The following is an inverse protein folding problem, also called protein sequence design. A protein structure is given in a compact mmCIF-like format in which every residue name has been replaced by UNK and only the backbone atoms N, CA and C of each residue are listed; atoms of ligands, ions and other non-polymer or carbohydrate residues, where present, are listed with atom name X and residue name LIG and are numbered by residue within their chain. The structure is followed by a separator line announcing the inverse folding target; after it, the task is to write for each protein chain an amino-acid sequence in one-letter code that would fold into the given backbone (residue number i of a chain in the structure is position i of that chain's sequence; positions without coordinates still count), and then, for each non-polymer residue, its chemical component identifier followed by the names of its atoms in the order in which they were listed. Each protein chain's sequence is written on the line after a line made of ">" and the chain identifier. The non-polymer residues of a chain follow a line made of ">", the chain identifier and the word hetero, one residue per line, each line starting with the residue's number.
data_IF_561398213181
#
_entry.id   IF_561398213181
#
_cell.length_a   1.000
_cell.length_b   1.000
_cell.length_c   1.000
_cell.angle_alpha   90.00
_cell.angle_beta   90.00
_cell.angle_gamma   90.00
#
_symmetry.space_group_name_H-M   'P 1'
#
loop_
_entity.id
_entity.type
_entity.pdbx_description
1 polymer ?
#
# COMPACT_ATOMS: atom_id res chain seq x y z
N UNK A 1 -34.29 -16.08 10.65
CA UNK A 1 -32.91 -17.22 11.22
C UNK A 1 -33.00 -17.88 10.04
N UNK A 2 -33.40 -18.50 9.05
CA UNK A 2 -32.45 -19.58 7.76
C UNK A 2 -31.62 -18.70 7.39
N UNK A 3 -32.12 -17.66 6.51
CA UNK A 3 -31.16 -16.60 5.46
C UNK A 3 -30.10 -16.35 6.35
N UNK A 4 -30.10 -15.79 7.92
CA UNK A 4 -28.90 -15.51 8.73
C UNK A 4 -27.99 -16.69 8.71
N UNK A 5 -28.20 -18.34 9.09
CA UNK A 5 -27.32 -19.17 9.25
C UNK A 5 -26.92 -19.01 7.23
N UNK A 6 -28.00 -18.95 6.46
CA UNK A 6 -26.85 -18.98 5.01
C UNK A 6 -26.07 -18.08 4.94
N UNK A 7 -26.65 -16.22 5.23
CA UNK A 7 -25.24 -15.95 5.07
C UNK A 7 -24.06 -16.31 6.17
N UNK A 8 -24.28 -16.15 7.07
CA UNK A 8 -22.88 -16.57 7.94
C UNK A 8 -22.27 -17.76 7.40
N UNK A 9 -22.88 -19.00 7.13
CA UNK A 9 -22.48 -19.62 6.35
C UNK A 9 -21.56 -19.52 5.16
N UNK A 10 -22.27 -18.53 3.83
CA UNK A 10 -21.25 -18.01 2.90
C UNK A 10 -20.11 -17.28 3.31
N UNK A 11 -20.43 -15.98 4.31
CA UNK A 11 -19.07 -15.55 4.99
C UNK A 11 -18.03 -16.05 5.50
N UNK A 12 -18.62 -17.02 6.22
CA UNK A 12 -17.36 -18.25 6.80
C UNK A 12 -16.95 -18.93 5.68
N UNK A 13 -17.41 -19.36 5.05
CA UNK A 13 -16.90 -19.98 3.69
C UNK A 13 -16.15 -19.02 3.13
N UNK A 14 -16.11 -17.96 2.53
CA UNK A 14 -15.26 -17.19 1.60
C UNK A 14 -14.12 -16.36 2.76
N UNK A 15 -14.34 -16.72 4.30
CA UNK A 15 -13.11 -16.37 4.87
C UNK A 15 -11.94 -17.44 5.02
N UNK A 16 -12.46 -18.62 5.44
CA UNK A 16 -11.47 -19.78 4.85
C UNK A 16 -11.15 -20.09 3.66
N UNK A 17 -11.91 -20.02 2.18
CA UNK A 17 -11.44 -19.78 1.19
C UNK A 17 -9.81 -19.01 1.24
N UNK A 18 -10.04 -17.39 1.32
CA UNK A 18 -9.15 -16.28 1.49
C UNK A 18 -8.28 -17.01 2.23
N UNK A 19 -8.30 -17.32 3.61
CA UNK A 19 -7.37 -17.97 4.10
C UNK A 19 -6.55 -18.91 3.51
N UNK A 20 -6.98 -20.24 2.82
CA UNK A 20 -6.48 -21.18 2.66
C UNK A 20 -5.62 -20.56 1.17
N UNK A 21 -6.18 -19.78 0.12
CA UNK A 21 -5.77 -19.82 -1.00
C UNK A 21 -4.11 -18.15 -0.40
N UNK A 22 -4.04 -18.04 0.79
CA UNK A 22 -3.68 -16.82 0.87
C UNK A 22 -2.46 -18.37 1.95
N UNK A 23 -2.27 -18.74 2.40
CA UNK A 23 -1.42 -20.08 3.05
C UNK A 23 -0.95 -20.91 1.87
N UNK A 24 -1.70 -21.00 0.83
CA UNK A 24 -1.41 -22.10 -0.81
C UNK A 24 -0.30 -21.28 -1.12
N UNK A 25 -0.30 -19.69 -1.13
CA UNK A 25 0.85 -19.01 -1.87
C UNK A 25 1.73 -18.56 -1.18
N UNK A 26 1.48 -18.66 0.29
CA UNK A 26 2.80 -18.61 1.51
C UNK A 26 3.64 -20.07 1.04
N UNK A 27 2.91 -21.21 1.30
CA UNK A 27 3.86 -22.47 0.98
C UNK A 27 4.23 -22.61 -0.55
N UNK A 28 3.90 -22.15 -1.28
CA UNK A 28 4.73 -22.30 -2.08
C UNK A 28 5.29 -21.43 -2.93
N UNK A 29 5.56 -20.39 -2.21
CA UNK A 29 6.80 -18.92 -1.99
C UNK A 29 7.41 -20.07 -1.15
N UNK A 30 7.57 -19.87 -0.14
CA UNK A 30 8.22 -21.19 0.47
C UNK A 30 8.92 -22.70 -0.08
N UNK A 31 8.08 -23.38 -0.53
CA UNK A 31 8.84 -23.89 -1.51
C UNK A 31 9.43 -23.84 -2.27
N UNK A 32 9.50 -22.82 -3.29
CA UNK A 32 10.10 -22.55 -4.74
C UNK A 32 11.65 -21.68 -4.17
N UNK A 33 11.29 -21.02 -2.80
CA UNK A 33 12.83 -20.21 -2.31
C UNK A 33 13.31 -21.22 -1.43
N UNK A 34 13.25 -22.87 -1.16
CA UNK A 34 13.84 -23.68 -0.48
C UNK A 34 14.91 -23.71 -0.98
N UNK A 35 15.32 -23.98 -2.26
CA UNK A 35 16.46 -24.44 -2.40
C UNK A 35 17.78 -23.81 -2.47
N UNK A 36 17.26 -22.18 -2.60
CA UNK A 36 18.17 -20.97 -2.79
C UNK A 36 18.30 -21.10 -1.18
N UNK A 37 17.74 -20.94 -0.60
CA UNK A 37 17.54 -20.50 1.25
C UNK A 37 18.65 -21.67 1.72
N UNK A 38 18.57 -22.90 1.30
CA UNK A 38 19.41 -23.96 1.85
C UNK A 38 20.62 -23.84 1.28
N UNK A 39 20.70 -24.08 -0.18
CA UNK A 39 22.00 -24.03 -1.02
C UNK A 39 22.96 -22.46 -0.78
N UNK A 40 22.42 -21.57 -0.74
CA UNK A 40 23.40 -20.34 -0.77
C UNK A 40 22.77 -19.46 0.34
N UNK A 41 24.56 -19.20 1.15
CA UNK A 41 23.69 -18.36 2.29
C UNK A 41 22.77 -17.06 1.89
N UNK A 42 21.72 -17.09 2.88
CA UNK A 42 21.46 -16.05 2.97
C UNK A 42 21.31 -14.26 3.32
N UNK A 43 23.28 -14.68 3.71
CA UNK A 43 23.49 -13.35 3.53
C UNK A 43 24.08 -12.81 2.44
N UNK A 44 23.92 -13.88 1.31
CA UNK A 44 23.89 -13.15 0.25
C UNK A 44 22.91 -11.86 -0.30
N UNK A 45 21.76 -12.10 0.09
CA UNK A 45 20.74 -11.60 -0.36
C UNK A 45 21.30 -9.91 -0.12
N UNK A 46 21.83 -9.84 1.26
CA UNK A 46 22.61 -8.54 1.77
C UNK A 46 23.75 -8.01 1.49
N UNK A 47 24.36 -8.55 0.96
CA UNK A 47 26.23 -8.06 1.11
C UNK A 47 26.74 -8.72 -0.27
N UNK A 48 26.22 -9.19 -1.09
CA UNK A 48 26.70 -9.26 -2.60
C UNK A 48 26.78 -7.93 -3.06
N UNK A 49 27.55 -7.43 -4.03
CA UNK A 49 27.89 -6.25 -4.29
C UNK A 49 26.73 -5.63 -5.21
N UNK A 50 25.94 -6.49 -5.96
CA UNK A 50 25.07 -5.66 -7.06
C UNK A 50 23.90 -7.20 -7.66
N UNK A 51 23.17 -6.84 -8.28
CA UNK A 51 21.98 -8.00 -8.58
C UNK A 51 22.39 -8.04 -10.49
N UNK A 52 23.54 -9.44 -10.22
CA UNK A 52 23.30 -9.77 -11.50
C UNK A 52 23.35 -11.31 -11.28
N UNK A 53 21.84 -11.95 -11.14
CA UNK A 53 21.68 -13.21 -11.54
C UNK A 53 22.49 -14.56 -12.15
N UNK A 54 22.86 -13.73 -13.62
CA UNK A 54 23.33 -14.71 -14.45
C UNK A 54 25.15 -14.79 -14.04
N UNK A 55 25.70 -14.02 -13.20
CA UNK A 55 26.90 -14.01 -12.74
C UNK A 55 26.97 -14.64 -11.39
N UNK A 56 25.82 -15.31 -10.74
CA UNK A 56 25.63 -15.40 -9.90
C UNK A 56 25.78 -15.00 -8.12
N UNK A 57 25.64 -13.11 -9.00
CA UNK A 57 25.09 -12.29 -7.44
C UNK A 57 23.50 -11.59 -7.56
N UNK A 58 23.32 -11.79 -6.43
CA UNK A 58 21.29 -12.02 -5.59
C UNK A 58 21.54 -10.64 -4.88
N UNK A 59 21.98 -9.34 -5.04
CA UNK A 59 21.52 -8.30 -4.00
C UNK A 59 20.49 -7.52 -4.00
N UNK A 60 19.48 -7.61 -2.75
CA UNK A 60 18.70 -7.65 -2.81
C UNK A 60 17.96 -6.42 -2.35
N UNK A 61 19.28 -5.85 -1.40
CA UNK A 61 18.57 -4.87 -0.63
C UNK A 61 18.55 -3.31 -1.27
N UNK A 62 19.14 -2.67 -2.64
CA UNK A 62 18.70 -1.53 -3.45
C UNK A 62 17.14 -1.64 -3.57
N UNK A 63 16.55 -2.84 -4.27
CA UNK A 63 15.24 -3.10 -4.30
C UNK A 63 14.09 -2.96 -3.35
N UNK A 64 14.40 -3.78 -1.95
CA UNK A 64 14.17 -3.17 -0.82
C UNK A 64 13.49 -1.76 -0.31
N UNK A 65 15.09 -1.38 -0.40
CA UNK A 65 15.36 0.06 -0.25
C UNK A 65 14.29 0.81 -1.28
N UNK A 66 14.33 0.79 -2.64
CA UNK A 66 13.23 1.48 -3.56
C UNK A 66 11.60 0.80 -2.94
N UNK A 67 11.71 0.00 -2.58
CA UNK A 67 10.18 -0.71 -2.25
C UNK A 67 9.28 0.29 -1.18
N UNK A 68 10.96 0.59 0.23
CA UNK A 68 10.48 1.24 1.44
C UNK A 68 10.13 2.36 1.01
N UNK A 69 11.05 3.00 0.36
CA UNK A 69 11.07 4.62 0.04
C UNK A 69 10.03 5.16 -0.71
N UNK A 70 9.64 4.36 -1.97
CA UNK A 70 8.85 4.76 -2.74
C UNK A 70 7.10 4.73 -1.90
N UNK A 71 7.22 3.92 -1.02
CA UNK A 71 6.15 3.67 -0.03
C UNK A 71 5.74 4.45 1.32
N UNK A 72 7.09 4.37 1.91
CA UNK A 72 6.93 5.36 2.75
C UNK A 72 6.68 6.85 1.96
N UNK A 73 6.97 7.43 0.95
CA UNK A 73 7.45 8.70 0.54
C UNK A 73 5.66 8.59 0.07
N UNK A 74 5.10 8.27 -0.91
CA UNK A 74 3.57 7.94 -0.69
C UNK A 74 2.83 8.04 0.29
N UNK A 75 2.95 7.24 1.79
CA UNK A 75 2.44 7.38 2.81
C UNK A 75 2.17 8.93 3.23
N UNK A 76 3.57 9.76 2.94
CA UNK A 76 4.12 11.06 3.35
C UNK A 76 2.83 11.79 3.20
N UNK A 77 2.80 11.96 1.66
CA UNK A 77 1.86 12.80 0.89
C UNK A 77 0.34 12.24 1.23
N UNK A 78 0.16 10.97 0.95
CA UNK A 78 -1.32 10.66 1.05
C UNK A 78 -2.19 10.43 2.16
N UNK A 79 -1.39 10.25 3.56
CA UNK A 79 -2.24 10.18 4.62
C UNK A 79 -2.83 11.40 5.30
N UNK A 80 -2.19 12.40 4.98
CA UNK A 80 -2.77 14.11 5.65
C UNK A 80 -3.77 14.44 4.53
N UNK A 81 -3.18 14.33 3.43
CA UNK A 81 -4.49 14.49 2.50
C UNK A 81 -5.75 13.71 2.06
N UNK A 82 -5.34 12.43 2.66
CA UNK A 82 -6.28 11.57 2.60
C UNK A 82 -7.70 11.68 3.88
N UNK A 83 -6.59 12.16 5.00
CA UNK A 83 -7.55 12.29 6.39
C UNK A 83 -7.67 13.93 6.12
N UNK A 84 -7.39 14.77 5.52
CA UNK A 84 -7.91 15.87 5.46
C UNK A 84 -9.17 15.86 4.22
N UNK A 85 -9.16 15.14 3.27
CA UNK A 85 -10.25 14.61 2.49
C UNK A 85 -11.75 14.19 3.29
N UNK A 86 -11.23 13.17 4.31
CA UNK A 86 -12.46 12.59 5.34
C UNK A 86 -12.99 13.85 5.89
N UNK A 87 -12.33 14.17 6.81
CA UNK A 87 -12.52 15.31 7.93
C UNK A 87 -13.65 16.16 6.57
N UNK A 88 -13.43 16.61 5.73
CA UNK A 88 -13.85 17.69 4.87
C UNK A 88 -15.03 17.31 4.48
N UNK A 89 -15.64 15.96 4.01
CA UNK A 89 -16.44 15.39 3.94
C UNK A 89 -17.26 15.20 5.09
N UNK A 90 -16.68 14.95 6.35
CA UNK A 90 -17.61 14.21 7.37
C UNK A 90 -18.15 16.09 7.99
N UNK A 91 -17.20 16.48 7.88
CA UNK A 91 -17.52 17.61 9.24
C UNK A 91 -17.86 19.12 8.63
N UNK A 92 -17.11 19.67 7.01
CA UNK A 92 -16.81 20.81 6.40
C UNK A 92 -18.23 20.84 5.43
N UNK A 93 -18.08 20.02 4.66
CA UNK A 93 -18.65 20.16 2.98
C UNK A 93 -20.47 19.93 2.98
N UNK A 94 -21.16 20.91 2.73
CA UNK A 94 -22.57 20.83 2.50
C UNK A 94 -23.01 19.24 2.06
N UNK A 95 -23.91 18.90 2.38
CA UNK A 95 -24.47 17.78 1.99
C UNK A 95 -24.21 17.24 0.60
N UNK A 96 -24.69 18.22 -0.67
CA UNK A 96 -24.73 18.37 -1.92
C UNK A 96 -23.10 17.45 -2.79
N UNK A 97 -22.24 18.51 -1.63
CA UNK A 97 -21.01 18.56 -1.91
C UNK A 97 -20.01 17.56 -1.83
N UNK A 98 -20.57 16.89 -0.56
CA UNK A 98 -19.93 16.00 0.59
C UNK A 98 -20.56 14.70 -0.53
N UNK A 99 -21.38 14.29 -1.05
CA UNK A 99 -22.14 12.98 -1.97
C UNK A 99 -21.28 13.29 -2.93
N UNK A 100 -21.14 14.60 -3.43
CA UNK A 100 -20.27 14.39 -5.32
C UNK A 100 -18.90 14.25 -4.75
N UNK A 101 -18.28 14.84 -3.83
CA UNK A 101 -16.97 14.30 -3.53
C UNK A 101 -16.52 12.93 -2.95
N UNK A 102 -17.12 12.63 -2.10
CA UNK A 102 -17.12 10.96 -2.26
C UNK A 102 -17.09 9.84 -3.39
N UNK A 103 -18.14 10.11 -3.88
CA UNK A 103 -18.48 9.77 -5.25
C UNK A 103 -17.30 9.85 -6.08
N UNK A 104 -16.59 10.82 -6.54
CA UNK A 104 -15.48 10.93 -7.54
C UNK A 104 -13.95 10.58 -6.61
N UNK A 105 -14.25 10.45 -5.16
CA UNK A 105 -13.00 9.30 -4.58
C UNK A 105 -13.13 8.10 -4.59
N UNK A 106 -14.78 7.47 -4.94
CA UNK A 106 -14.92 5.84 -5.08
C UNK A 106 -14.32 5.55 -6.43
N UNK A 107 -15.30 6.74 -7.42
CA UNK A 107 -14.38 6.42 -9.10
C UNK A 107 -12.73 6.20 -8.97
N UNK A 108 -12.30 6.98 -8.10
CA UNK A 108 -11.05 7.14 -8.29
C UNK A 108 -10.27 5.63 -7.53
N UNK A 109 -11.07 5.34 -6.77
CA UNK A 109 -10.16 3.83 -6.43
C UNK A 109 -10.91 3.09 -7.29
N UNK A 110 -11.52 2.52 -8.08
CA UNK A 110 -11.52 1.94 -8.99
C UNK A 110 -11.16 1.71 -10.35
N UNK A 111 -10.27 2.86 -10.40
CA UNK A 111 -9.41 3.08 -11.26
C UNK A 111 -8.03 1.89 -11.16
N UNK A 112 -8.09 1.25 -12.45
CA UNK A 112 -6.73 0.43 -12.41
C UNK A 112 -5.41 0.65 -12.60
N UNK A 113 -4.54 0.13 -11.95
CA UNK A 113 -3.26 0.61 -11.42
C UNK A 113 -2.63 0.64 -12.47
N UNK A 114 -2.75 0.41 -13.56
CA UNK A 114 -1.81 0.55 -14.53
C UNK A 114 -2.19 1.41 -15.31
N UNK A 115 -3.30 2.13 -15.41
CA UNK A 115 -4.02 3.03 -15.96
C UNK A 115 -3.06 4.38 -15.63
N UNK A 116 -3.24 4.07 -13.70
CA UNK A 116 -2.23 5.61 -13.08
C UNK A 116 -0.76 5.48 -13.83
N UNK A 117 -0.13 4.06 -13.53
CA UNK A 117 1.43 3.76 -14.06
C UNK A 117 0.91 4.62 -15.65
N UNK A 118 0.18 4.48 -16.89
CA UNK A 118 0.79 4.41 -17.98
C UNK A 118 0.29 6.52 -18.05
N UNK A 119 -0.95 6.72 -17.22
CA UNK A 119 -0.64 8.11 -17.32
C UNK A 119 0.52 8.64 -16.52
N UNK A 120 1.16 8.25 -15.36
CA UNK A 120 2.13 8.50 -14.80
C UNK A 120 3.33 8.38 -15.78
N UNK A 121 3.88 7.65 -17.43
CA UNK A 121 4.85 7.42 -17.96
C UNK A 121 4.81 8.21 -19.09
N UNK A 122 3.74 8.62 -19.51
CA UNK A 122 2.89 9.41 -20.77
C UNK A 122 2.63 10.68 -20.06
N UNK A 123 2.88 11.23 -18.86
CA UNK A 123 2.39 12.64 -19.03
C UNK A 123 3.54 13.22 -17.15
N UNK A 124 3.48 12.69 -16.30
CA UNK A 124 4.26 12.88 -14.98
C UNK A 124 6.11 12.77 -15.30
N UNK A 125 6.19 11.74 -15.83
CA UNK A 125 7.92 11.28 -16.10
C UNK A 125 8.38 12.06 -16.93
N UNK A 126 8.20 12.63 -18.16
CA UNK A 126 8.19 13.75 -19.04
C UNK A 126 8.31 14.76 -18.48
N UNK A 127 6.77 15.54 -17.73
CA UNK A 127 7.02 16.72 -17.17
C UNK A 127 8.37 16.78 -16.20
N UNK A 128 8.43 15.74 -15.22
CA UNK A 128 9.56 15.76 -14.43
C UNK A 128 10.95 15.87 -14.95
N UNK A 129 10.99 15.24 -16.19
CA UNK A 129 12.23 15.02 -17.13
C UNK A 129 12.26 15.82 -17.63
N UNK A 130 11.79 17.90 -18.07
CA UNK A 130 12.48 18.48 -18.49
C UNK A 130 12.27 19.40 -17.36
N UNK A 131 12.08 19.20 -16.45
CA UNK A 131 12.68 19.92 -14.88
C UNK A 131 14.32 19.34 -14.55
N UNK A 132 13.95 17.89 -14.24
CA UNK A 132 15.19 17.10 -13.70
C UNK A 132 15.19 15.42 -15.00
N UNK A 133 16.21 15.29 -15.85
CA UNK A 133 15.77 14.10 -16.42
C UNK A 133 16.89 13.13 -15.27
N UNK A 134 15.93 11.76 -15.47
CA UNK A 134 15.46 10.95 -16.60
C UNK A 134 14.05 11.23 -16.42
N UNK A 135 13.27 11.79 -15.86
CA UNK A 135 12.08 11.71 -15.27
C UNK A 135 11.55 10.57 -14.65
N UNK A 136 11.57 9.71 -15.24
CA UNK A 136 11.53 8.48 -14.36
C UNK A 136 12.10 7.73 -13.37
N UNK A 137 11.64 7.70 -12.52
CA UNK A 137 12.18 8.45 -11.32
C UNK A 137 11.43 8.06 -9.39
N UNK A 138 12.07 7.47 -8.38
CA UNK A 138 11.71 7.66 -6.94
C UNK A 138 10.25 8.35 -7.14
N UNK A 139 10.38 9.57 -7.38
CA UNK A 139 9.43 10.79 -7.40
C UNK A 139 7.77 10.22 -8.25
N UNK A 140 8.55 10.00 -9.12
CA UNK A 140 7.61 10.01 -10.16
C UNK A 140 6.64 8.59 -9.73
N UNK A 141 7.58 7.54 -9.35
CA UNK A 141 6.81 6.44 -8.29
C UNK A 141 5.78 6.91 -6.99
N UNK A 142 6.62 7.65 -6.01
CA UNK A 142 5.63 8.30 -5.01
C UNK A 142 4.72 9.17 -5.18
N UNK A 143 4.41 10.06 -6.34
CA UNK A 143 3.46 10.61 -6.72
C UNK A 143 2.40 9.86 -7.60
N UNK A 144 2.71 9.08 -8.22
CA UNK A 144 1.27 8.12 -8.72
C UNK A 144 1.14 7.03 -7.49
N UNK A 145 1.96 6.36 -6.58
CA UNK A 145 1.39 5.64 -5.74
C UNK A 145 0.76 6.60 -5.06
N UNK A 146 0.67 8.04 -4.43
CA UNK A 146 -0.14 8.86 -3.92
C UNK A 146 -1.12 8.82 -4.24
N UNK A 147 -1.45 9.28 -5.43
CA UNK A 147 -3.01 9.23 -6.31
C UNK A 147 -3.63 8.15 -6.34
N UNK A 148 -2.80 6.74 -6.11
CA UNK A 148 -3.66 5.51 -6.02
C UNK A 148 -4.11 5.06 -5.19
N UNK A 149 -3.29 5.12 -3.50
CA UNK A 149 -3.53 5.20 -2.36
C UNK A 149 -4.69 6.16 -1.56
N UNK A 150 -4.04 7.33 -2.05
CA UNK A 150 -5.47 8.28 -1.51
C UNK A 150 -6.77 7.86 -1.33
N UNK A 151 -7.26 7.84 -2.04
CA UNK A 151 -8.80 7.19 -2.41
C UNK A 151 -9.02 6.30 -1.00
N UNK A 152 -8.19 5.11 -0.71
CA UNK A 152 -7.95 4.09 0.11
C UNK A 152 -7.97 4.79 1.88
N UNK A 153 -7.00 5.84 1.77
CA UNK A 153 -6.65 6.26 2.95
C UNK A 153 -8.10 7.13 3.23
N UNK A 154 -8.63 8.07 2.38
CA UNK A 154 -9.94 8.74 2.56
C UNK A 154 -11.68 7.84 2.62
N UNK A 155 -11.54 7.11 2.09
CA UNK A 155 -12.92 5.85 2.06
C UNK A 155 -12.38 5.47 3.63
N UNK A 156 -11.49 4.78 4.06
CA UNK A 156 -11.18 4.47 5.55
C UNK A 156 -11.31 5.07 6.84
N UNK A 157 -10.78 6.35 6.50
CA UNK A 157 -10.65 7.53 7.22
C UNK A 157 -12.13 8.51 7.51
N UNK A 158 -12.77 8.20 6.88
CA UNK A 158 -14.55 8.58 6.28
C UNK A 158 -15.06 7.94 6.78
N UNK A 159 -15.07 6.37 6.67
CA UNK A 159 -15.99 5.02 7.49
C UNK A 159 -15.85 5.33 8.74
N UNK A 160 -14.41 5.33 9.56
CA UNK A 160 -13.87 5.67 10.66
C UNK A 160 -14.64 6.58 11.91
N UNK A 161 -14.65 8.07 10.60
CA UNK A 161 -15.20 9.25 11.34
C UNK A 161 -16.19 9.43 11.36
N UNK A 162 -17.45 8.79 10.53
CA UNK A 162 -18.74 8.32 10.42
C UNK A 162 -19.43 7.40 11.05
N UNK A 163 -18.56 6.40 12.01
CA UNK A 163 -18.91 5.47 12.85
C UNK A 163 -18.86 6.09 14.45
N UNK A 164 -18.31 7.31 14.52
CA UNK A 164 -18.30 8.03 15.83
C UNK A 164 -20.12 8.09 16.08
N UNK A 165 -20.02 7.70 17.20
CA UNK A 165 -21.96 8.21 17.77
C UNK A 165 -22.23 9.33 17.57
N UNK A 166 -22.96 9.53 17.19
CA UNK A 166 -23.70 11.10 17.16
C UNK A 166 -24.00 12.08 18.65
N UNK A 167 -24.23 10.72 19.66
CA UNK A 167 -23.97 11.27 20.97
C UNK A 167 -23.32 11.88 21.37
N UNK A 168 -21.82 11.26 21.08
CA UNK A 168 -20.00 12.27 21.41
C UNK A 168 -20.18 13.86 20.87
N UNK A 169 -20.89 13.58 19.33
CA UNK A 169 -20.68 15.18 18.79
C UNK A 169 -21.73 15.70 18.94
N UNK A 170 -22.63 15.60 19.86
CA UNK A 170 -23.90 16.29 19.75
C UNK A 170 -23.71 17.03 21.47
N UNK A 171 -23.28 15.95 22.17
CA UNK A 171 -22.71 16.76 23.85
C UNK A 171 -21.26 17.45 23.54
N UNK A 172 -20.48 17.13 22.17
CA UNK A 172 -19.16 18.36 22.36
C UNK A 172 -20.19 19.66 22.24
N UNK A 173 -20.99 19.86 21.27
CA UNK A 173 -21.94 20.98 20.65
C UNK A 173 -22.38 21.54 21.93
N UNK A 174 -23.23 20.71 22.85
CA UNK A 174 -23.69 21.19 24.27
C UNK A 174 -22.80 21.82 25.25
N UNK A 175 -21.43 21.24 25.19
CA UNK A 175 -20.36 21.57 25.66
C UNK A 175 -19.70 22.80 25.36
N UNK A 176 -20.20 23.46 24.29
CA UNK A 176 -20.11 25.01 22.94
C UNK A 176 -18.20 24.81 22.46
N UNK A 177 -18.20 23.20 22.21
CA UNK A 177 -16.99 23.49 21.74
C UNK A 177 -17.20 23.87 19.86
N UNK A 178 -16.38 24.62 19.47
CA UNK A 178 -16.46 25.03 17.99
C UNK A 178 -16.41 23.48 17.20
N UNK A 179 -16.85 23.56 16.07
CA UNK A 179 -16.28 22.49 14.99
C UNK A 179 -14.83 22.23 15.03
N UNK A 180 -13.98 22.62 15.07
CA UNK A 180 -12.63 22.50 15.03
C UNK A 180 -12.60 21.69 16.41
N UNK A 181 -12.68 21.93 17.74
CA UNK A 181 -12.64 21.93 18.41
C UNK A 181 -13.38 20.36 19.54
N UNK A 182 -14.46 20.13 18.20
CA UNK A 182 -15.16 18.96 18.03
C UNK A 182 -14.41 18.05 17.70
N UNK A 183 -14.16 17.87 16.40
CA UNK A 183 -13.05 17.25 15.52
C UNK A 183 -11.66 17.19 16.21
N UNK A 184 -11.05 17.59 16.77
CA UNK A 184 -9.66 17.55 17.04
C UNK A 184 -10.09 16.59 18.89
N UNK A 185 -10.49 16.99 19.50
CA UNK A 185 -10.67 17.19 21.18
C UNK A 185 -11.79 15.27 21.01
N UNK A 186 -12.82 14.78 20.31
CA UNK A 186 -13.80 14.08 19.95
C UNK A 186 -13.37 12.87 18.98
N UNK A 187 -13.85 13.48 17.61
CA UNK A 187 -13.74 12.89 16.24
C UNK A 187 -12.58 12.24 16.16
N UNK A 188 -11.48 12.41 16.19
CA UNK A 188 -10.43 12.55 15.71
C UNK A 188 -9.66 11.24 16.69
N UNK A 189 -9.89 11.86 18.29
CA UNK A 189 -9.50 10.24 19.13
C UNK A 189 -10.11 9.19 18.95
N UNK A 190 -11.46 9.57 19.03
CA UNK A 190 -12.61 8.39 18.31
C UNK A 190 -12.44 7.42 17.42
N UNK A 191 -12.09 8.28 16.45
CA UNK A 191 -12.18 7.59 15.12
C UNK A 191 -10.45 6.72 15.31
N UNK A 192 -9.63 7.04 15.98
CA UNK A 192 -7.68 6.84 15.76
C UNK A 192 -7.84 5.55 15.50
N UNK A 193 -8.40 4.44 16.02
CA UNK A 193 -7.93 3.08 15.73
C UNK A 193 -8.37 3.01 14.01
N UNK A 194 -9.97 3.46 13.89
CA UNK A 194 -10.11 2.90 12.42
C UNK A 194 -9.28 3.65 11.48
N UNK A 195 -8.68 4.49 11.62
CA UNK A 195 -7.75 5.73 10.40
C UNK A 195 -6.34 5.20 10.87
N UNK A 196 -5.73 4.29 11.66
CA UNK A 196 -4.20 3.51 11.76
C UNK A 196 -4.61 2.65 11.35
N UNK A 197 -6.09 1.61 10.95
CA UNK A 197 -6.09 0.63 10.53
C UNK A 197 -5.72 0.63 8.92
N UNK A 198 -6.78 1.47 8.61
CA UNK A 198 -7.09 2.14 7.14
C UNK A 198 -5.50 2.58 6.53
N UNK A 199 -4.74 3.70 7.39
CA UNK A 199 -3.22 3.49 6.84
C UNK A 199 -2.63 2.70 6.93
N UNK A 200 -2.44 1.76 7.73
CA UNK A 200 -1.46 0.62 7.38
C UNK A 200 -1.66 -0.29 6.46
N UNK A 201 -3.65 -0.69 6.26
CA UNK A 201 -4.34 -1.44 4.78
C UNK A 201 -3.34 -0.43 3.62
N UNK A 202 -2.77 0.71 3.96
CA UNK A 202 -2.79 1.58 2.31
C UNK A 202 -1.60 1.12 2.42
N UNK A 203 -0.84 1.19 3.45
CA UNK A 203 0.95 0.88 3.30
C UNK A 203 1.48 -0.27 3.38
N UNK A 204 0.36 -2.02 3.34
CA UNK A 204 0.54 -2.59 2.98
C UNK A 204 -0.08 -3.38 1.46
N UNK A 205 -0.87 -1.99 1.06
CA UNK A 205 -1.17 -2.11 -0.70
C UNK A 205 0.10 -1.28 -1.57
N UNK A 206 0.82 -0.13 -0.88
CA UNK A 206 1.54 0.61 -1.58
C UNK A 206 2.71 -0.25 -1.76
N UNK A 207 3.32 -1.30 -0.79
CA UNK A 207 4.55 -2.31 -0.90
C UNK A 207 4.52 -2.97 -1.91
N UNK A 208 2.73 -3.72 -2.08
CA UNK A 208 2.50 -4.63 -2.77
C UNK A 208 2.35 -4.10 -4.50
N UNK A 209 2.82 -2.70 -4.62
CA UNK A 209 2.15 -2.34 -5.84
C UNK A 209 3.43 -2.45 -6.97
N UNK A 210 2.92 -2.82 -7.69
CA UNK A 210 3.79 -3.16 -9.21
C UNK A 210 3.57 -3.04 -10.50
N UNK A 211 2.61 -2.72 -10.94
CA UNK A 211 2.39 -2.18 -12.38
C UNK A 211 3.04 -0.77 -11.89
N UNK A 212 2.14 0.10 -11.21
CA UNK A 212 1.93 1.54 -11.42
C UNK A 212 3.43 2.07 -11.54
N UNK A 213 4.57 1.35 -10.43
CA UNK A 213 5.61 1.18 -10.68
C UNK A 213 6.83 1.26 -11.10
N UNK A 214 6.71 0.12 -12.38
CA UNK A 214 7.10 -0.68 -13.11
C UNK A 214 7.44 0.08 -14.40
N UNK A 215 6.13 0.93 -14.49
CA UNK A 215 5.95 1.90 -15.33
C UNK A 215 6.62 3.16 -14.91
N UNK A 216 7.02 3.76 -14.10
CA UNK A 216 7.25 4.92 -14.04
C UNK A 216 8.77 5.36 -13.42
N UNK A 217 9.11 4.00 -12.61
CA UNK A 217 10.35 3.88 -11.26
C UNK A 217 11.64 4.25 -12.07
N UNK A 218 11.78 3.66 -13.64
CA UNK A 218 12.69 3.74 -14.06
C UNK A 218 13.77 2.54 -14.12
N UNK A 219 13.50 1.89 -13.45
CA UNK A 219 13.54 0.18 -12.81
C UNK A 219 15.46 0.18 -12.84
N UNK A 220 15.99 0.78 -12.35
CA UNK A 220 17.81 0.58 -12.19
C UNK A 220 17.70 0.21 -10.69
N UNK A 221 18.34 -1.28 -10.73
CA UNK A 221 18.67 -1.49 -9.13
C UNK A 221 20.12 -0.69 -9.12
N UNK A 222 19.90 0.61 -7.96
CA UNK A 222 20.46 1.22 -7.53
C UNK A 222 20.15 1.32 -6.02
N UNK A 223 20.96 2.17 -4.97
CA UNK A 223 20.56 2.80 -3.86
C UNK A 223 20.09 4.53 -4.75
N UNK A 224 18.81 4.72 -4.17
CA UNK A 224 18.74 6.59 -4.70
C UNK A 224 19.69 7.11 -3.91
N UNK A 225 20.46 8.49 -4.33
CA UNK A 225 20.72 9.30 -3.70
C UNK A 225 19.62 10.54 -3.60
N UNK A 226 19.22 10.97 -4.37
CA UNK A 226 18.05 12.17 -4.82
C UNK A 226 16.97 10.88 -5.24
N UNK A 227 15.73 11.99 -4.73
CA UNK A 227 14.05 11.45 -5.28
C UNK A 227 14.28 11.55 -6.92
N UNK A 228 15.30 12.16 -7.76
CA UNK A 228 15.02 12.12 -8.87
C UNK A 228 15.89 11.02 -9.34
N UNK A 229 16.41 10.01 -9.13
CA UNK A 229 16.94 8.89 -9.01
C UNK A 229 15.83 7.57 -9.37
N UNK A 230 16.24 6.90 -10.83
CA UNK A 230 15.13 5.77 -10.85
C UNK A 230 16.05 4.39 -9.98
N UNK A 231 14.61 3.63 -9.59
CA UNK A 231 14.35 2.48 -8.54
C UNK A 231 13.99 1.72 -9.49
N UNK A 232 14.70 0.32 -8.84
CA UNK A 232 13.65 -0.68 -8.98
C UNK A 232 13.53 -1.37 -7.81
N UNK A 233 11.78 -1.56 -7.24
CA UNK A 233 10.99 -2.28 -6.61
C UNK A 233 11.50 -3.77 -6.72
N UNK A 234 10.83 -4.46 -5.79
CA UNK A 234 10.86 -5.99 -5.41
C UNK A 234 10.08 -6.69 -6.49
N UNK A 235 9.04 -6.10 -6.15
CA UNK A 235 7.38 -6.38 -6.77
C UNK A 235 7.89 -6.17 -8.54
N UNK A 236 8.37 -4.99 -9.13
CA UNK A 236 8.81 -4.97 -9.99
C UNK A 236 10.27 -5.96 -11.11
N UNK A 237 10.90 -6.10 -9.77
CA UNK A 237 11.99 -7.23 -10.16
C UNK A 237 11.10 -8.04 -10.69
N UNK A 238 10.62 -8.90 -9.64
CA UNK A 238 9.62 -10.25 -10.12
C UNK A 238 9.20 -10.16 -11.61
N UNK A 239 8.19 -9.05 -11.94
CA UNK A 239 7.62 -8.78 -12.81
C UNK A 239 8.52 -8.71 -13.69
N UNK A 240 9.98 -8.02 -14.28
CA UNK A 240 10.58 -7.73 -15.32
C UNK A 240 11.56 -9.05 -14.89
N UNK A 241 11.72 -9.62 -14.64
CA UNK A 241 12.60 -10.80 -14.27
C UNK A 241 11.56 -12.67 -14.98
N UNK A 242 11.47 -12.51 -13.84
CA UNK A 242 10.49 -14.14 -13.99
C UNK A 242 9.93 -14.70 -15.23
N UNK A 243 10.03 -13.96 -16.12
CA UNK A 243 9.77 -14.63 -18.05
C UNK A 243 10.36 -15.17 -18.18
N UNK A 244 11.72 -15.23 -17.97
CA UNK A 244 13.14 -15.95 -18.60
C UNK A 244 13.85 -16.58 -17.55
N UNK A 245 13.77 -16.23 -16.16
CA UNK A 245 14.45 -16.56 -14.90
C UNK A 245 14.36 -18.50 -15.14
N UNK A 246 15.37 -18.74 -14.81
CA UNK A 246 15.87 -20.81 -15.04
C UNK A 246 16.60 -20.32 -13.58
N UNK A 247 16.16 -21.78 -12.90
CA UNK A 247 16.93 -22.29 -12.10
C UNK A 247 17.50 -21.64 -10.79
N UNK A 248 18.51 -21.08 -10.44
CA UNK A 248 18.88 -20.44 -8.41
C UNK A 248 17.97 -18.76 -8.93
N UNK A 249 18.32 -18.26 -10.73
CA UNK A 249 17.60 -17.08 -10.64
C UNK A 249 16.42 -16.76 -10.32
N UNK A 250 15.63 -17.97 -10.78
CA UNK A 250 14.06 -18.05 -10.29
C UNK A 250 13.66 -18.26 -9.24
N UNK A 251 14.41 -18.99 -8.57
CA UNK A 251 14.16 -19.35 -6.87
C UNK A 251 14.48 -18.17 -6.02
N UNK A 252 15.65 -17.37 -6.18
CA UNK A 252 15.95 -15.98 -5.90
C UNK A 252 14.54 -14.82 -5.89
N UNK A 253 13.98 -15.40 -7.34
CA UNK A 253 12.58 -14.19 -7.40
C UNK A 253 11.61 -14.85 -6.47
N UNK A 254 11.63 -15.48 -6.54
CA UNK A 254 10.83 -16.30 -5.32
C UNK A 254 10.92 -15.68 -3.67
N UNK A 255 12.29 -16.03 -3.53
CA UNK A 255 12.72 -15.53 -2.05
C UNK A 255 12.33 -14.28 -2.11
N UNK A 256 12.20 -13.11 -2.98
CA UNK A 256 12.23 -11.89 -3.07
C UNK A 256 10.09 -11.18 -2.79
N UNK A 257 9.72 -12.47 -3.83
CA UNK A 257 8.27 -12.67 -3.23
C UNK A 257 7.78 -12.38 -1.97
N UNK A 258 8.58 -13.69 -1.53
CA UNK A 258 8.66 -14.11 0.16
C UNK A 258 9.00 -12.81 1.45
N UNK A 259 9.88 -12.20 0.84
CA UNK A 259 10.04 -11.04 1.71
C UNK A 259 9.33 -10.09 1.64
N UNK A 260 8.76 -9.75 0.33
CA UNK A 260 7.26 -8.61 0.19
C UNK A 260 6.03 -9.21 0.70
N UNK A 261 5.32 -10.79 1.03
CA UNK A 261 4.76 -11.16 1.61
C UNK A 261 5.12 -11.19 2.95
N UNK A 262 5.99 -11.44 3.67
CA UNK A 262 6.37 -11.74 4.94
C UNK A 262 6.44 -10.05 5.60
N UNK A 263 6.17 -8.90 4.79
CA UNK A 263 6.56 -7.62 4.87
C UNK A 263 4.81 -7.13 5.14
N UNK A 264 4.24 -7.56 3.99
CA UNK A 264 2.98 -7.29 3.87
C UNK A 264 1.92 -7.76 4.76
N UNK A 265 2.04 -9.25 5.13
CA UNK A 265 1.51 -9.98 6.32
C UNK A 265 1.95 -9.62 7.59
N UNK A 266 2.85 -8.93 8.11
CA UNK A 266 3.44 -8.50 9.22
C UNK A 266 2.58 -7.12 9.59
N UNK A 267 2.80 -6.31 8.19
CA UNK A 267 1.66 -4.87 8.53
C UNK A 267 0.19 -5.53 8.46
N UNK A 268 -0.47 -6.10 7.79
CA UNK A 268 -1.56 -6.75 7.75
C UNK A 268 -2.21 -7.11 9.06
N UNK A 269 -1.14 -7.84 9.69
CA UNK A 269 -1.47 -8.36 11.43
C UNK A 269 -1.55 -7.25 12.12
N UNK A 270 -0.88 -6.61 12.29
CA UNK A 270 -1.08 -4.96 12.70
C UNK A 270 -2.13 -4.78 12.53
N UNK A 271 -2.44 -4.24 11.75
CA UNK A 271 -3.78 -3.55 11.17
C UNK A 271 -4.81 -4.34 12.02
N UNK A 272 -4.92 -5.74 12.23
CA UNK A 272 -6.23 -6.41 12.47
C UNK A 272 -6.12 -6.61 14.02
N UNK A 273 -4.73 -6.57 14.92
CA UNK A 273 -4.54 -6.47 15.86
C UNK A 273 -5.11 -4.99 16.47
N UNK A 274 -5.04 -4.17 16.32
CA UNK A 274 -5.02 -2.66 16.59
C UNK A 274 -6.88 -2.51 16.55
N UNK A 275 -7.39 -3.32 15.35
CA UNK A 275 -9.06 -3.26 15.31
C UNK A 275 -9.58 -4.19 16.37
N UNK A 276 -9.09 -5.16 16.77
CA UNK A 276 -9.56 -6.28 17.48
C UNK A 276 -9.55 -5.53 19.08
N UNK A 277 -8.49 -4.32 19.60
CA UNK A 277 -8.59 -3.60 20.91
C UNK A 277 -9.98 -2.63 20.93
N UNK A 278 -10.32 -2.51 19.58
CA UNK A 278 -11.95 -1.50 19.55
C UNK A 278 -13.00 -2.33 20.42
N UNK A 279 -13.11 -3.61 20.34
CA UNK A 279 -14.08 -4.30 20.50
C UNK A 279 -14.25 -5.03 21.41
N UNK A 280 -12.74 -5.55 22.54
CA UNK A 280 -13.07 -5.57 24.03
C UNK A 280 -12.87 -4.35 24.84
#
# INVERSE_FOLDING_TARGET
>A
MQTDRLLTGVLRAGAVLAALVMLLILCFLLLESWPVLTGLSVFRFLTDASWHPLEGAYNLMPMLAGTLLASIGALILAVPLGIASALFIVFFAPLHLASIYKRLIELLAGIPSVVFGFWGLTTLAPLIGEWQPPGASLLAGVLVLTLMILPMITITAYTALAAVPKELLQNASALGLSRWGTVRGVALPAARTGITAGVILAAARALGETMAVLMVAGNVVQYPESVFDPVRTLAANIALEMAYAMGDHRSVLFVSGLLLMLLVMVLSAMAGLLEKRRYA
#
